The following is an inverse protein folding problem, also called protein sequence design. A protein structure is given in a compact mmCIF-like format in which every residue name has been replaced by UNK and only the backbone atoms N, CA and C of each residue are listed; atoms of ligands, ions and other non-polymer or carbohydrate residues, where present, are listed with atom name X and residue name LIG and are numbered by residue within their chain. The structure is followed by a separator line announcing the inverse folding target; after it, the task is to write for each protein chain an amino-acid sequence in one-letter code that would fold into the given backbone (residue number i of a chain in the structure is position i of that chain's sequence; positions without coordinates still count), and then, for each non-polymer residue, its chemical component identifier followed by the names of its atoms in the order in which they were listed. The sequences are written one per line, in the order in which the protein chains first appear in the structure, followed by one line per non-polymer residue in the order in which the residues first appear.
data_IF_519854948994
#
_entry.id   IF_519854948994
#
_cell.length_a   1.000
_cell.length_b   1.000
_cell.length_c   1.000
_cell.angle_alpha   90.00
_cell.angle_beta   90.00
_cell.angle_gamma   90.00
#
_symmetry.space_group_name_H-M   'P 1'
#
loop_
_entity.id
_entity.type
_entity.pdbx_description
1 polymer ?
#
# COMPACT_ATOMS: atom_id res chain seq x y z
N UNK A 1 34.42 -36.54 -27.86
CA UNK A 1 33.39 -35.61 -28.84
C UNK A 1 31.66 -35.72 -28.54
N UNK A 2 31.17 -37.07 -28.71
CA UNK A 2 29.54 -37.00 -28.67
C UNK A 2 28.85 -36.57 -26.73
N UNK A 3 29.50 -36.53 -25.96
CA UNK A 3 29.11 -36.28 -24.61
C UNK A 3 28.82 -34.60 -24.35
N UNK A 4 30.07 -34.33 -25.20
CA UNK A 4 29.94 -32.78 -24.65
C UNK A 4 28.48 -32.23 -26.04
N UNK A 5 27.67 -32.54 -27.09
CA UNK A 5 26.64 -31.85 -27.26
C UNK A 5 25.61 -32.19 -26.70
N UNK A 6 25.06 -33.35 -25.61
CA UNK A 6 24.45 -33.23 -24.60
C UNK A 6 24.03 -32.31 -23.82
N UNK A 7 25.06 -31.86 -23.14
CA UNK A 7 25.09 -30.69 -22.56
C UNK A 7 24.21 -29.30 -22.91
N UNK A 8 24.45 -29.03 -24.04
CA UNK A 8 24.61 -27.89 -25.18
C UNK A 8 22.89 -27.72 -25.56
N UNK A 9 22.41 -29.45 -25.71
CA UNK A 9 20.78 -29.28 -25.95
C UNK A 9 20.38 -29.13 -24.62
N UNK A 10 20.48 -29.96 -23.59
CA UNK A 10 19.85 -29.23 -22.58
C UNK A 10 19.81 -28.00 -21.92
N UNK A 11 21.03 -26.95 -22.28
CA UNK A 11 20.66 -25.98 -21.79
C UNK A 11 19.73 -25.23 -22.90
N UNK A 12 19.99 -25.11 -23.74
CA UNK A 12 18.86 -24.60 -25.58
C UNK A 12 17.99 -24.95 -24.59
N UNK A 13 17.16 -25.77 -24.38
CA UNK A 13 16.03 -26.10 -23.90
C UNK A 13 15.43 -25.16 -22.36
N UNK A 14 16.51 -25.29 -21.64
CA UNK A 14 16.13 -24.21 -20.02
C UNK A 14 16.19 -23.35 -20.65
N UNK A 15 16.91 -22.78 -21.68
CA UNK A 15 16.64 -21.00 -21.87
C UNK A 15 15.95 -20.48 -22.96
N UNK A 16 14.89 -21.22 -23.83
CA UNK A 16 13.91 -21.27 -24.17
C UNK A 16 12.48 -20.60 -23.44
N UNK A 17 12.47 -21.88 -22.02
CA UNK A 17 11.54 -22.21 -20.95
C UNK A 17 11.33 -20.27 -20.79
N UNK A 18 12.22 -19.41 -20.55
CA UNK A 18 12.40 -18.35 -19.71
C UNK A 18 11.70 -17.32 -20.66
N UNK A 19 11.70 -17.12 -22.06
CA UNK A 19 11.40 -16.41 -22.84
C UNK A 19 9.75 -16.97 -23.23
N UNK A 20 8.81 -17.39 -22.92
CA UNK A 20 7.81 -18.21 -22.98
C UNK A 20 6.49 -17.11 -21.90
N UNK A 21 5.39 -16.68 -21.75
CA UNK A 21 4.41 -15.75 -20.81
C UNK A 21 4.13 -17.38 -20.41
N UNK A 22 4.25 -17.24 -19.04
CA UNK A 22 3.90 -18.27 -17.90
C UNK A 22 2.13 -18.36 -17.95
N UNK A 23 1.90 -19.87 -18.15
CA UNK A 23 0.85 -20.42 -18.86
C UNK A 23 -0.18 -19.80 -17.36
N UNK A 24 -1.58 -19.23 -17.59
CA UNK A 24 -2.46 -19.21 -16.34
C UNK A 24 -2.75 -20.58 -15.86
N UNK A 25 -2.33 -20.64 -14.72
CA UNK A 25 -2.38 -21.43 -13.40
C UNK A 25 -3.38 -23.01 -14.04
N UNK A 26 -2.51 -24.02 -14.67
CA UNK A 26 -2.81 -25.56 -14.56
C UNK A 26 -2.35 -25.92 -13.41
N UNK A 27 -3.78 -26.20 -12.79
CA UNK A 27 -3.40 -26.71 -11.29
C UNK A 27 -3.06 -28.40 -11.40
N UNK A 28 -1.55 -28.60 -10.95
CA UNK A 28 -2.26 -29.92 -11.46
C UNK A 28 -2.61 -30.93 -10.06
N UNK A 29 -3.05 -32.57 -10.82
CA UNK A 29 -3.50 -33.38 -10.10
C UNK A 29 -2.62 -34.16 -8.81
N UNK A 30 -3.22 -34.45 -7.49
CA UNK A 30 -2.03 -35.09 -7.02
C UNK A 30 -1.50 -36.49 -7.38
N UNK A 31 -1.66 -36.93 -7.72
CA UNK A 31 -1.47 -38.15 -8.56
C UNK A 31 0.04 -38.07 -9.26
N UNK A 32 -0.03 -36.84 -9.89
CA UNK A 32 0.98 -35.90 -11.12
C UNK A 32 2.17 -35.63 -10.24
N UNK A 33 1.84 -35.51 -8.92
CA UNK A 33 2.87 -34.76 -7.92
C UNK A 33 3.93 -35.83 -6.82
N UNK A 34 2.46 -37.26 -6.69
CA UNK A 34 3.07 -38.55 -6.12
C UNK A 34 3.90 -38.58 -7.57
N UNK A 35 4.21 -39.04 -8.89
CA UNK A 35 4.81 -39.40 -9.76
C UNK A 35 5.78 -38.83 -9.54
N UNK A 36 6.22 -37.46 -9.82
CA UNK A 36 7.61 -36.46 -9.88
C UNK A 36 8.11 -36.65 -8.27
N UNK A 37 7.49 -37.48 -7.16
CA UNK A 37 8.24 -37.26 -5.78
C UNK A 37 9.10 -38.75 -6.02
N UNK A 38 8.29 -39.47 -6.86
CA UNK A 38 8.73 -41.23 -6.70
C UNK A 38 9.98 -41.44 -7.72
N UNK A 39 10.55 -40.05 -8.48
CA UNK A 39 11.84 -40.66 -9.08
C UNK A 39 12.80 -40.18 -8.86
N UNK A 40 14.43 -40.77 -8.75
CA UNK A 40 15.43 -40.83 -8.71
C UNK A 40 15.80 -39.84 -9.72
N UNK A 41 15.95 -38.30 -9.08
CA UNK A 41 16.59 -37.72 -10.22
C UNK A 41 18.15 -36.71 -9.35
N UNK A 42 18.87 -37.82 -9.61
CA UNK A 42 20.35 -37.25 -9.09
C UNK A 42 21.07 -35.45 -9.05
N UNK A 43 20.09 -34.98 -9.98
CA UNK A 43 20.82 -33.62 -9.67
C UNK A 43 19.90 -32.56 -9.54
N UNK A 44 18.70 -32.66 -8.82
CA UNK A 44 17.27 -31.67 -8.92
C UNK A 44 17.00 -32.03 -7.12
N UNK A 45 17.97 -32.66 -6.52
CA UNK A 45 17.00 -33.13 -4.88
C UNK A 45 16.83 -31.98 -4.39
N UNK A 46 17.68 -31.13 -3.72
CA UNK A 46 17.08 -30.14 -3.00
C UNK A 46 15.69 -29.14 -3.78
N UNK A 47 15.75 -29.23 -4.35
CA UNK A 47 13.99 -28.52 -4.51
C UNK A 47 13.13 -29.44 -4.54
N UNK A 48 12.74 -30.61 -4.97
CA UNK A 48 11.94 -31.43 -5.02
C UNK A 48 12.06 -32.04 -3.75
N UNK A 49 13.02 -32.14 -2.39
CA UNK A 49 12.75 -32.61 -1.60
C UNK A 49 11.84 -31.85 -0.39
N UNK A 50 12.47 -30.39 -0.50
CA UNK A 50 11.31 -29.09 0.14
C UNK A 50 10.05 -29.30 -0.49
N UNK A 51 9.60 -29.36 -1.52
CA UNK A 51 8.07 -29.27 -2.19
C UNK A 51 7.57 -30.67 -1.93
N UNK A 52 8.03 -31.76 -1.41
CA UNK A 52 7.56 -32.96 -1.32
C UNK A 52 7.63 -33.18 0.38
N UNK A 53 8.17 -32.62 1.28
CA UNK A 53 8.25 -32.45 2.79
C UNK A 53 6.75 -31.98 3.16
N UNK A 54 6.49 -30.80 1.74
CA UNK A 54 5.06 -30.29 3.02
C UNK A 54 3.79 -30.84 2.21
N UNK A 55 3.69 -31.90 1.01
CA UNK A 55 2.80 -32.48 1.18
C UNK A 55 2.07 -33.82 1.64
N UNK A 56 3.13 -34.15 2.58
CA UNK A 56 3.06 -35.16 3.44
C UNK A 56 1.84 -35.58 4.65
N UNK A 57 0.91 -34.42 4.10
CA UNK A 57 -0.31 -34.38 5.28
C UNK A 57 -1.28 -35.30 4.50
N UNK A 58 -1.60 -36.22 5.79
CA UNK A 58 -2.73 -37.12 5.18
C UNK A 58 -3.64 -36.93 4.42
N UNK A 59 -3.89 -37.20 3.16
CA UNK A 59 -5.56 -37.31 2.58
C UNK A 59 -5.96 -38.50 2.57
N UNK A 60 -7.20 -38.14 3.44
CA UNK A 60 -8.09 -39.52 3.26
C UNK A 60 -9.22 -38.83 2.54
N UNK A 61 -9.89 -39.46 1.71
CA UNK A 61 -11.12 -38.95 0.53
C UNK A 61 -12.47 -38.68 1.47
N UNK A 62 -13.30 -38.28 1.95
CA UNK A 62 -14.29 -38.30 2.15
C UNK A 62 -15.74 -38.03 1.16
N UNK A 63 -16.40 -38.08 0.88
CA UNK A 63 -17.83 -38.40 0.39
C UNK A 63 -18.38 -37.57 -0.06
N UNK A 64 -18.29 -37.96 -1.82
CA UNK A 64 -18.97 -37.21 -3.44
C UNK A 64 -20.18 -36.19 -2.72
N UNK A 65 -20.08 -34.71 -3.00
CA UNK A 65 -21.16 -34.24 -3.57
C UNK A 65 -22.06 -34.27 -5.13
N UNK A 66 -23.22 -34.88 -4.88
CA UNK A 66 -23.67 -34.87 -6.06
C UNK A 66 -23.67 -34.33 -7.13
N UNK A 67 -23.58 -32.73 -7.08
CA UNK A 67 -24.02 -31.90 -7.65
C UNK A 67 -23.14 -31.12 -8.13
N UNK A 68 -21.89 -30.81 -8.19
CA UNK A 68 -21.12 -29.92 -8.61
C UNK A 68 -19.65 -30.57 -9.49
N UNK A 69 -19.46 -31.52 -9.52
CA UNK A 69 -18.98 -32.07 -11.27
C UNK A 69 -17.13 -31.22 -10.80
N UNK A 70 -16.42 -31.18 -9.66
CA UNK A 70 -15.63 -30.29 -9.67
C UNK A 70 -15.12 -31.15 -8.62
N UNK A 71 -14.01 -31.52 -7.97
CA UNK A 71 -13.18 -32.02 -7.46
C UNK A 71 -12.48 -30.97 -6.56
N UNK A 72 -12.86 -30.08 -5.77
CA UNK A 72 -12.02 -29.16 -4.82
C UNK A 72 -11.06 -29.68 -3.59
N UNK A 73 -9.45 -29.42 -3.76
CA UNK A 73 -8.81 -30.18 -2.54
C UNK A 73 -8.25 -28.87 -1.77
N UNK A 74 -8.38 -28.77 -0.49
CA UNK A 74 -7.88 -27.55 0.51
C UNK A 74 -6.79 -28.01 1.15
N UNK A 75 -5.22 -27.87 1.45
CA UNK A 75 -4.89 -28.49 2.68
C UNK A 75 -4.86 -27.25 3.29
N UNK A 76 -5.34 -27.87 4.59
CA UNK A 76 -5.32 -26.93 6.25
C UNK A 76 -3.76 -27.28 6.63
N UNK A 77 -3.44 -26.58 7.41
CA UNK A 77 -2.77 -27.23 8.38
C UNK A 77 -2.89 -27.87 9.60
N UNK A 78 -1.79 -28.46 10.18
CA UNK A 78 -2.05 -29.35 11.30
C UNK A 78 -2.97 -29.10 12.04
N UNK A 79 -4.12 -29.72 12.57
CA UNK A 79 -5.13 -30.00 14.00
C UNK A 79 -6.64 -28.72 13.72
N UNK A 80 -6.44 -28.31 12.05
CA UNK A 80 -7.66 -28.29 11.58
C UNK A 80 -8.68 -29.26 11.07
N UNK A 81 -10.02 -29.44 11.31
CA UNK A 81 -11.23 -30.14 10.66
C UNK A 81 -12.04 -29.08 10.27
N UNK A 82 -12.75 -30.04 8.84
CA UNK A 82 -13.33 -29.25 8.65
C UNK A 82 -14.66 -30.10 8.09
N UNK A 83 -15.66 -29.81 8.68
CA UNK A 83 -16.81 -30.74 8.59
C UNK A 83 -17.93 -30.20 8.52
N UNK A 84 -18.71 -30.55 7.55
CA UNK A 84 -20.28 -29.69 6.90
C UNK A 84 -20.48 -28.24 6.75
N UNK A 85 -19.18 -27.65 6.69
CA UNK A 85 -19.13 -26.37 5.75
C UNK A 85 -18.51 -25.42 7.12
N UNK A 86 -18.26 -25.83 8.10
CA UNK A 86 -17.83 -25.17 9.95
C UNK A 86 -16.08 -25.72 9.78
N UNK A 87 -15.61 -24.66 10.68
CA UNK A 87 -13.83 -24.09 11.26
C UNK A 87 -14.12 -24.86 12.19
N UNK A 88 -13.39 -26.14 12.54
CA UNK A 88 -13.04 -26.04 13.95
C UNK A 88 -11.88 -25.78 14.86
N UNK A 89 -11.62 -25.11 16.12
CA UNK A 89 -10.39 -24.70 16.09
C UNK A 89 -10.57 -25.89 18.03
N UNK A 90 -9.36 -26.32 18.12
CA UNK A 90 -9.02 -27.13 19.40
C UNK A 90 -9.43 -25.92 21.02
N UNK A 91 -9.82 -26.54 21.57
CA UNK A 91 -10.19 -26.26 23.28
C UNK A 91 -8.86 -25.40 23.66
N UNK A 92 -8.99 -23.98 23.71
CA UNK A 92 -8.26 -23.12 24.29
C UNK A 92 -7.65 -22.23 23.17
N UNK A 93 -7.83 -21.90 22.54
CA UNK A 93 -7.16 -20.86 21.27
C UNK A 93 -7.71 -19.30 21.29
N UNK A 94 -8.82 -18.96 22.31
CA UNK A 94 -9.38 -17.47 22.59
C UNK A 94 -8.73 -16.99 24.07
N UNK A 95 -7.72 -16.09 23.57
CA UNK A 95 -7.36 -15.00 24.48
C UNK A 95 -7.41 -13.57 24.44
N UNK A 96 -8.17 -13.28 24.54
CA UNK A 96 -7.99 -11.57 24.94
C UNK A 96 -7.75 -11.09 25.92
N UNK A 97 -6.59 -10.15 25.74
CA UNK A 97 -6.25 -9.53 26.92
C UNK A 97 -7.25 -8.27 27.18
N UNK A 98 -8.01 -8.21 28.25
CA UNK A 98 -8.80 -6.88 28.50
C UNK A 98 -10.08 -7.82 29.63
N UNK A 99 -10.10 -6.60 31.00
CA UNK A 99 -10.39 -7.07 32.18
C UNK A 99 -11.83 -7.71 32.00
N UNK A 100 -11.78 -8.49 32.92
CA UNK A 100 -12.60 -9.47 33.65
C UNK A 100 -14.22 -9.11 33.65
N UNK A 101 -14.59 -10.05 32.87
CA UNK A 101 -16.27 -10.50 33.40
C UNK A 101 -16.60 -11.78 32.99
N UNK A 102 -16.29 -12.45 34.57
CA UNK A 102 -16.00 -14.37 34.51
C UNK A 102 -17.65 -14.71 33.73
N UNK A 103 -17.40 -15.52 33.11
CA UNK A 103 -18.18 -16.79 32.30
C UNK A 103 -17.23 -17.78 32.37
N UNK A 104 -17.55 -18.66 33.27
CA UNK A 104 -17.17 -20.10 33.35
C UNK A 104 -17.92 -20.81 32.31
N UNK A 105 -17.60 -21.14 31.22
CA UNK A 105 -17.44 -21.92 30.57
C UNK A 105 -17.51 -23.94 31.48
N UNK A 106 -18.40 -24.04 31.31
CA UNK A 106 -18.94 -25.80 31.63
C UNK A 106 -18.97 -26.76 30.37
N UNK A 107 -17.65 -27.72 30.80
CA UNK A 107 -17.67 -29.13 29.46
C UNK A 107 -18.71 -29.68 29.38
N UNK A 108 -19.44 -29.94 28.36
CA UNK A 108 -20.37 -30.46 27.97
C UNK A 108 -22.01 -30.18 27.16
N UNK A 109 -21.71 -28.69 26.19
CA UNK A 109 -23.09 -28.31 26.05
C UNK A 109 -21.88 -28.36 24.34
N UNK A 110 -22.31 -29.03 23.22
CA UNK A 110 -22.60 -28.10 22.31
C UNK A 110 -23.23 -27.79 21.46
N UNK A 111 -23.58 -26.49 21.96
CA UNK A 111 -24.21 -25.07 21.42
C UNK A 111 -23.56 -24.72 19.80
N UNK A 112 -24.87 -25.18 18.94
CA UNK A 112 -24.34 -24.24 17.50
C UNK A 112 -24.47 -22.79 17.51
N UNK A 113 -23.96 -22.26 18.58
CA UNK A 113 -23.38 -21.01 17.98
C UNK A 113 -22.39 -20.79 17.27
N UNK A 114 -22.29 -20.17 15.75
CA UNK A 114 -21.50 -19.61 14.95
C UNK A 114 -20.75 -18.63 15.60
N UNK A 115 -19.41 -19.28 15.54
CA UNK A 115 -18.31 -18.54 16.40
C UNK A 115 -18.06 -17.43 14.97
N UNK A 116 -18.83 -16.16 15.19
CA UNK A 116 -18.58 -15.18 14.22
C UNK A 116 -17.45 -15.00 14.79
N UNK A 117 -16.34 -15.23 13.77
CA UNK A 117 -14.66 -14.22 13.93
C UNK A 117 -15.39 -12.65 13.90
N UNK A 118 -15.32 -11.74 14.75
CA UNK A 118 -15.14 -10.08 14.20
C UNK A 118 -14.17 -10.27 13.54
N UNK A 119 -14.80 -10.23 12.47
CA UNK A 119 -14.33 -9.25 11.03
C UNK A 119 -14.31 -8.32 11.47
N UNK A 120 -13.72 -7.27 12.01
CA UNK A 120 -13.67 -5.86 11.70
C UNK A 120 -14.24 -5.02 11.04
N UNK A 121 -15.50 -5.13 11.11
CA UNK A 121 -16.35 -4.81 10.33
C UNK A 121 -16.91 -3.38 9.69
N UNK A 122 -16.23 -2.64 9.47
CA UNK A 122 -15.73 -1.20 8.33
C UNK A 122 -15.36 -1.76 7.34
N UNK A 123 -16.65 -2.27 6.58
CA UNK A 123 -16.96 -2.34 5.48
C UNK A 123 -16.78 -1.00 4.74
N UNK A 124 -15.58 -0.42 3.99
CA UNK A 124 -15.44 1.03 3.75
C UNK A 124 -16.61 1.75 3.35
N UNK A 125 -16.62 2.60 4.53
CA UNK A 125 -18.05 3.67 4.00
C UNK A 125 -18.40 4.13 2.76
N UNK A 126 -19.50 3.74 1.65
CA UNK A 126 -19.89 4.51 0.40
C UNK A 126 -18.99 5.54 0.26
N UNK A 127 -17.62 5.45 -0.57
CA UNK A 127 -17.16 6.49 -1.49
C UNK A 127 -17.74 7.37 -2.06
N UNK A 128 -17.87 8.32 -2.48
CA UNK A 128 -18.33 9.26 -3.42
C UNK A 128 -17.03 9.31 -4.44
N UNK A 129 -17.52 9.33 -5.64
CA UNK A 129 -17.01 9.85 -6.76
C UNK A 129 -16.84 10.29 -6.99
N UNK A 130 -15.53 11.12 -7.86
CA UNK A 130 -15.07 12.74 -8.05
C UNK A 130 -14.91 12.02 -9.57
N UNK A 131 -15.14 11.36 -10.24
CA UNK A 131 -14.87 10.75 -11.68
C UNK A 131 -13.44 10.30 -11.89
N UNK A 132 -12.83 9.78 -13.17
CA UNK A 132 -11.86 9.35 -13.37
C UNK A 132 -11.12 8.36 -12.65
N UNK A 133 -11.97 7.68 -12.05
CA UNK A 133 -10.93 6.33 -10.95
C UNK A 133 -10.73 7.64 -9.28
N UNK A 134 -11.33 8.30 -9.25
CA UNK A 134 -11.40 9.14 -7.99
C UNK A 134 -12.44 8.77 -7.16
N UNK A 135 -12.16 8.29 -5.77
CA UNK A 135 -12.80 8.22 -4.88
C UNK A 135 -12.63 9.05 -3.83
N UNK A 136 -13.65 9.50 -3.11
CA UNK A 136 -13.52 10.33 -1.89
C UNK A 136 -14.64 9.68 -0.45
N UNK A 137 -13.42 10.07 0.16
CA UNK A 137 -14.23 9.51 2.38
C UNK A 137 -14.30 10.97 2.98
N UNK A 138 -15.23 10.35 4.07
CA UNK A 138 -14.95 11.70 5.25
C UNK A 138 -15.24 10.27 6.58
N UNK A 139 -13.90 10.16 7.32
CA UNK A 139 -14.45 8.94 8.06
C UNK A 139 -13.70 9.55 9.36
N UNK A 140 -14.23 9.81 10.43
CA UNK A 140 -13.84 10.17 11.76
C UNK A 140 -13.14 11.88 11.30
N UNK A 141 -13.44 12.62 10.58
CA UNK A 141 -12.40 13.63 10.30
C UNK A 141 -11.26 13.90 9.72
N UNK A 142 -10.95 11.99 8.99
CA UNK A 142 -10.37 12.35 8.00
C UNK A 142 -11.14 12.24 6.53
N UNK A 143 -10.22 13.21 5.75
CA UNK A 143 -10.73 13.50 4.73
C UNK A 143 -9.65 12.02 3.57
N UNK A 144 -10.47 11.53 3.14
CA UNK A 144 -9.25 10.29 1.91
C UNK A 144 -9.80 10.76 0.25
N UNK A 145 -8.88 10.45 -0.26
CA UNK A 145 -9.16 10.58 -1.61
C UNK A 145 -7.99 9.21 -2.64
N UNK A 146 -8.72 8.62 -2.75
CA UNK A 146 -8.15 7.35 -3.41
C UNK A 146 -8.34 7.39 -4.69
N UNK A 147 -7.01 7.32 -5.80
CA UNK A 147 -6.88 7.87 -7.05
C UNK A 147 -6.12 6.10 -7.62
N UNK A 148 -6.96 5.68 -8.57
CA UNK A 148 -6.49 4.92 -9.61
C UNK A 148 -5.39 5.04 -10.43
N UNK A 149 -4.94 4.57 -10.24
CA UNK A 149 -3.43 4.54 -11.18
C UNK A 149 -3.23 3.70 -11.94
N UNK A 150 -4.15 2.81 -12.50
CA UNK A 150 -4.33 2.18 -13.34
C UNK A 150 -5.06 2.69 -14.34
N UNK A 151 -6.22 3.37 -13.92
CA UNK A 151 -6.97 4.63 -14.80
C UNK A 151 -6.21 5.34 -15.72
N UNK A 152 -6.51 4.70 -17.45
CA UNK A 152 -6.15 5.16 -18.80
C UNK A 152 -6.18 6.83 -18.61
N UNK A 153 -7.01 7.86 -18.11
CA UNK A 153 -7.43 8.85 -17.97
C UNK A 153 -7.28 9.89 -17.16
N UNK A 154 -6.17 9.00 -16.06
CA UNK A 154 -5.92 9.80 -14.14
C UNK A 154 -4.30 10.04 -14.69
N UNK A 155 -3.74 10.38 -14.19
CA UNK A 155 -2.41 11.29 -13.89
C UNK A 155 -2.17 11.26 -12.33
N UNK A 156 -1.34 11.67 -11.21
CA UNK A 156 -1.00 11.92 -9.99
C UNK A 156 0.66 12.35 -10.39
N UNK A 157 0.61 13.77 -9.69
CA UNK A 157 2.15 14.57 -10.82
C UNK A 157 2.15 15.19 -9.32
N UNK A 158 3.51 15.69 -8.99
CA UNK A 158 4.20 17.00 -8.43
C UNK A 158 3.93 18.19 -8.99
N UNK A 159 4.05 19.25 -8.62
CA UNK A 159 4.58 20.76 -9.27
C UNK A 159 5.17 21.40 -7.78
N UNK A 160 5.63 22.48 -8.37
CA UNK A 160 6.68 23.37 -7.11
C UNK A 160 6.19 24.64 -8.22
N UNK A 161 5.69 25.86 -7.60
CA UNK A 161 6.44 27.09 -8.62
C UNK A 161 7.23 27.70 -8.96
N UNK A 162 7.18 27.94 -10.18
CA UNK A 162 8.41 28.31 -10.89
C UNK A 162 8.79 29.59 -10.17
N UNK A 163 9.46 29.34 -9.32
CA UNK A 163 10.38 30.64 -9.03
C UNK A 163 10.62 30.36 -7.13
N UNK A 164 12.13 31.54 -6.82
CA UNK A 164 12.31 30.92 -5.98
C UNK A 164 12.03 32.43 -4.61
N UNK A 165 11.39 33.01 -5.32
CA UNK A 165 10.85 34.22 -4.54
C UNK A 165 9.46 34.10 -3.74
N UNK A 166 9.18 34.39 -2.09
CA UNK A 166 7.98 34.53 -1.87
C UNK A 166 6.94 35.06 -2.55
N UNK A 167 6.94 36.06 -3.29
CA UNK A 167 6.61 36.69 -4.62
C UNK A 167 5.82 35.54 -5.45
N UNK A 168 6.14 34.18 -5.00
CA UNK A 168 6.20 32.85 -6.62
C UNK A 168 5.01 31.77 -5.78
N UNK A 169 5.13 32.12 -4.33
CA UNK A 169 4.39 31.31 -3.40
C UNK A 169 2.79 30.96 -3.75
N UNK A 170 2.15 29.95 -3.88
CA UNK A 170 1.06 29.34 -4.09
C UNK A 170 0.76 28.90 -3.26
N UNK A 171 -1.17 29.05 -3.09
CA UNK A 171 -2.02 28.16 -2.26
C UNK A 171 -2.00 26.77 -3.17
N UNK A 172 -2.85 25.63 -2.55
CA UNK A 172 -2.80 24.30 -2.71
C UNK A 172 -3.70 24.35 -3.91
N UNK A 173 -4.64 25.32 -3.74
CA UNK A 173 -5.80 26.09 -4.85
C UNK A 173 -5.55 26.09 -6.04
N UNK A 174 -4.88 27.53 -5.59
CA UNK A 174 -3.73 28.02 -7.16
C UNK A 174 -3.06 27.01 -7.89
N UNK A 175 -2.24 26.03 -7.03
CA UNK A 175 -1.44 25.03 -7.89
C UNK A 175 -2.76 23.72 -8.99
N UNK A 176 -3.58 23.61 -7.93
CA UNK A 176 -4.58 23.06 -8.04
C UNK A 176 -5.27 23.10 -9.66
N UNK A 177 -5.62 24.77 -9.69
CA UNK A 177 -6.16 25.41 -10.42
C UNK A 177 -5.54 25.21 -11.68
N UNK A 178 -4.09 26.06 -11.46
CA UNK A 178 -3.33 26.15 -12.78
C UNK A 178 -2.78 24.91 -13.40
N UNK A 179 -2.98 23.57 -12.47
CA UNK A 179 -2.62 22.55 -13.63
C UNK A 179 -3.83 21.91 -13.83
N UNK A 180 -4.77 22.34 -13.70
CA UNK A 180 -6.45 21.51 -14.41
C UNK A 180 -6.59 20.30 -13.11
N UNK A 181 -5.84 20.31 -11.81
CA UNK A 181 -6.38 19.22 -10.98
C UNK A 181 -7.84 18.87 -10.34
N UNK A 182 -8.16 17.96 -10.16
CA UNK A 182 -9.06 17.24 -9.65
C UNK A 182 -9.11 17.32 -8.41
N UNK A 183 -8.10 16.72 -7.45
CA UNK A 183 -8.31 16.61 -6.16
C UNK A 183 -6.04 17.09 -5.88
N UNK A 184 -6.47 18.24 -5.14
CA UNK A 184 -4.46 18.55 -4.47
C UNK A 184 -3.98 18.57 -3.00
N UNK A 185 -3.14 18.17 -2.61
CA UNK A 185 -2.69 18.33 -1.34
C UNK A 185 -1.38 18.87 -1.08
N UNK A 186 -0.88 19.52 0.40
CA UNK A 186 0.47 20.25 0.40
C UNK A 186 1.11 19.07 0.11
N UNK A 187 2.41 19.10 0.06
CA UNK A 187 3.15 17.90 0.18
C UNK A 187 4.70 18.58 0.85
N UNK A 188 6.04 18.45 0.85
CA UNK A 188 6.99 18.73 1.60
C UNK A 188 6.87 19.68 2.19
N UNK A 189 7.73 19.12 4.05
CA UNK A 189 8.06 20.17 4.72
C UNK A 189 8.50 21.25 3.96
N UNK A 190 8.96 22.92 4.32
CA UNK A 190 9.31 24.06 3.69
C UNK A 190 9.90 24.77 5.17
N UNK A 191 10.66 25.72 4.15
CA UNK A 191 10.96 26.86 5.62
C UNK A 191 12.46 27.45 4.64
N UNK A 192 12.89 28.10 5.75
CA UNK A 192 13.83 29.85 5.35
C UNK A 192 13.16 30.71 4.34
N UNK A 193 14.19 31.74 4.58
CA UNK A 193 13.44 33.27 3.67
C UNK A 193 12.93 32.88 2.18
N UNK A 194 12.98 31.95 2.11
CA UNK A 194 12.59 31.62 0.53
C UNK A 194 11.52 30.33 -0.04
N UNK A 195 11.21 30.00 1.24
CA UNK A 195 10.21 28.91 1.35
C UNK A 195 10.34 27.45 0.58
N UNK A 196 11.84 27.37 0.95
CA UNK A 196 12.63 26.14 0.19
C UNK A 196 11.79 24.61 0.45
N UNK A 197 11.59 23.91 -0.07
CA UNK A 197 11.02 22.20 -0.03
C UNK A 197 12.21 21.89 0.94
N UNK A 198 11.89 21.00 1.96
CA UNK A 198 12.41 20.20 2.54
C UNK A 198 12.78 18.71 2.09
N UNK A 199 14.13 18.26 1.52
CA UNK A 199 13.84 17.20 0.94
C UNK A 199 13.67 17.17 -0.48
N UNK A 200 14.49 16.05 -1.15
CA UNK A 200 13.96 15.48 -2.58
C UNK A 200 12.27 15.89 -2.87
N UNK A 201 12.24 16.49 -3.73
CA UNK A 201 11.45 16.52 -4.84
C UNK A 201 11.37 16.56 -6.15
N UNK A 202 10.40 16.40 -7.21
CA UNK A 202 10.35 15.77 -8.56
C UNK A 202 9.21 16.09 -9.27
N UNK A 203 8.69 16.36 -9.96
CA UNK A 203 7.69 16.41 -10.98
C UNK A 203 7.78 16.42 -12.65
N UNK A 204 7.39 15.36 -13.24
CA UNK A 204 7.43 15.05 -14.89
C UNK A 204 9.24 14.83 -14.76
N UNK A 205 9.76 13.77 -13.92
CA UNK A 205 11.29 13.43 -14.33
C UNK A 205 11.86 14.62 -13.93
N UNK A 206 12.02 15.70 -13.63
CA UNK A 206 12.64 16.88 -13.11
C UNK A 206 12.79 17.01 -11.91
N UNK A 207 13.65 17.18 -11.27
CA UNK A 207 14.12 17.69 -9.74
C UNK A 207 13.87 18.86 -9.34
N UNK A 208 13.41 19.11 -8.26
CA UNK A 208 13.62 20.88 -7.92
C UNK A 208 14.71 20.97 -7.31
N UNK A 209 15.61 21.73 -7.27
CA UNK A 209 16.76 21.56 -6.60
C UNK A 209 17.39 22.87 -6.17
N UNK A 210 16.33 23.13 -5.47
CA UNK A 210 16.41 24.28 -4.13
C UNK A 210 15.38 23.92 -2.95
N UNK A 211 15.90 22.43 -2.81
CA UNK A 211 15.63 21.80 -1.64
C UNK A 211 16.69 21.77 -0.45
N UNK A 212 16.49 21.92 0.76
CA UNK A 212 17.25 21.58 1.96
C UNK A 212 17.34 20.27 2.50
N UNK A 213 18.29 19.56 3.17
CA UNK A 213 17.92 18.35 3.92
C UNK A 213 18.16 18.75 5.58
N UNK A 214 17.79 18.24 6.02
CA UNK A 214 17.91 18.26 7.43
C UNK A 214 18.07 16.73 7.93
N UNK A 215 19.13 16.71 8.96
CA UNK A 215 19.60 14.82 9.41
C UNK A 215 17.96 14.48 10.44
N UNK A 216 17.71 13.26 9.97
CA UNK A 216 16.32 12.40 10.98
C UNK A 216 15.31 13.79 10.46
N UNK A 217 14.95 14.43 9.84
CA UNK A 217 13.85 14.68 9.02
C UNK A 217 13.99 15.23 7.61
N UNK A 218 12.85 14.92 6.58
CA UNK A 218 13.18 14.75 5.22
C UNK A 218 13.70 14.18 4.69
N UNK A 219 14.17 12.92 5.13
CA UNK A 219 14.96 12.05 4.79
C UNK A 219 14.01 11.13 4.28
N UNK A 220 12.99 10.82 4.42
CA UNK A 220 12.66 9.43 3.52
C UNK A 220 11.55 10.41 2.51
N UNK A 221 11.40 9.76 1.48
CA UNK A 221 10.74 9.89 0.41
C UNK A 221 9.60 8.97 0.36
N UNK A 222 8.44 9.33 -0.55
CA UNK A 222 8.05 8.22 -1.61
C UNK A 222 7.99 8.88 -3.08
N UNK A 223 8.61 7.85 -3.80
CA UNK A 223 8.82 8.05 -5.32
C UNK A 223 7.53 7.10 -6.21
N UNK A 224 6.84 7.56 -7.04
CA UNK A 224 5.98 6.82 -7.76
C UNK A 224 6.98 6.99 -9.09
N UNK A 225 5.94 5.82 -10.48
CA UNK A 225 5.68 6.11 -11.59
C UNK A 225 4.40 5.53 -11.99
N UNK A 226 3.92 5.46 -12.79
CA UNK A 226 2.95 4.36 -14.05
C UNK A 226 3.51 3.00 -13.78
N UNK A 227 4.37 2.62 -13.34
CA UNK A 227 4.89 1.35 -13.07
C UNK A 227 5.10 0.71 -11.72
N UNK A 228 4.78 1.95 -10.78
CA UNK A 228 5.24 1.50 -9.28
C UNK A 228 5.60 2.80 -8.25
N UNK A 229 5.58 2.54 -7.16
CA UNK A 229 6.36 3.25 -6.51
C UNK A 229 7.12 2.53 -4.89
N UNK A 230 7.39 3.59 -4.21
CA UNK A 230 7.88 3.14 -3.02
C UNK A 230 8.36 3.71 -1.95
N UNK A 231 8.83 3.42 -0.88
CA UNK A 231 9.34 4.54 0.01
C UNK A 231 10.79 3.82 -0.14
N UNK A 232 11.55 5.20 0.41
CA UNK A 232 13.39 5.30 0.41
C UNK A 232 13.84 6.02 1.28
N UNK A 233 14.97 5.98 1.89
CA UNK A 233 15.70 7.06 2.20
C UNK A 233 16.04 7.64 1.05
N UNK A 234 15.99 9.15 0.64
CA UNK A 234 16.62 9.89 0.05
C UNK A 234 17.80 11.03 0.42
N UNK A 235 18.02 10.50 1.44
CA UNK A 235 19.46 11.44 2.61
C UNK A 235 20.50 11.54 1.60
N UNK A 236 20.72 12.38 0.96
CA UNK A 236 22.43 12.89 0.46
C UNK A 236 21.75 12.60 -1.53
N UNK A 237 20.40 12.31 -1.50
CA UNK A 237 20.37 11.80 -3.00
C UNK A 237 19.47 12.94 -3.45
N UNK A 238 19.04 14.30 -3.29
CA UNK A 238 18.45 15.06 -3.98
C UNK A 238 19.24 15.39 -4.99
N UNK A 239 19.78 15.47 -5.57
CA UNK A 239 20.61 15.47 -6.57
C UNK A 239 20.66 13.96 -7.49
N UNK A 240 20.41 12.70 -7.06
CA UNK A 240 20.45 11.37 -8.09
C UNK A 240 20.05 11.05 -8.84
N UNK A 241 20.24 11.40 -10.00
CA UNK A 241 19.86 11.13 -11.44
C UNK A 241 18.98 9.89 -11.54
N UNK A 242 19.77 8.88 -10.50
CA UNK A 242 19.84 7.35 -10.57
C UNK A 242 17.79 7.64 -10.46
N UNK A 243 17.58 8.09 -9.32
CA UNK A 243 16.06 8.25 -9.32
C UNK A 243 15.64 8.57 -10.31
N UNK A 244 15.76 9.31 -11.14
CA UNK A 244 14.76 9.83 -12.29
C UNK A 244 14.57 8.37 -13.75
N UNK A 245 15.39 7.69 -13.27
CA UNK A 245 15.01 6.45 -14.15
C UNK A 245 13.81 6.03 -13.35
N UNK A 246 13.40 5.63 -11.53
CA UNK A 246 12.85 4.79 -11.43
C UNK A 246 11.44 5.60 -10.82
N UNK A 247 11.65 7.00 -10.51
CA UNK A 247 10.08 7.63 -10.32
C UNK A 247 10.13 8.72 -11.30
N UNK A 248 9.04 9.12 -11.90
CA UNK A 248 8.75 10.52 -12.48
C UNK A 248 8.20 11.45 -11.71
N UNK A 249 7.43 11.05 -10.60
CA UNK A 249 7.06 12.20 -9.56
C UNK A 249 8.03 11.63 -8.30
N UNK A 250 8.01 12.31 -7.34
CA UNK A 250 9.01 12.32 -5.57
C UNK A 250 8.27 13.16 -4.45
N UNK A 251 7.88 13.14 -3.37
CA UNK A 251 8.08 14.11 -2.07
C UNK A 251 9.02 13.24 -1.05
N UNK A 252 9.04 14.82 -0.45
CA UNK A 252 10.03 13.94 0.82
C UNK A 252 8.82 14.02 2.15
N UNK A 253 8.92 13.56 3.19
CA UNK A 253 8.01 14.01 3.95
C UNK A 253 8.65 13.80 5.63
N UNK A 254 8.41 13.60 6.76
CA UNK A 254 8.87 13.86 7.98
C UNK A 254 9.44 12.33 7.88
N UNK A 255 8.83 11.57 7.70
CA UNK A 255 9.22 9.92 7.79
C UNK A 255 8.08 9.41 7.52
N UNK A 256 8.08 7.48 7.66
CA UNK A 256 7.22 6.64 7.24
C UNK A 256 6.01 6.74 8.09
N UNK A 257 5.15 6.56 7.79
CA UNK A 257 3.42 6.17 8.28
C UNK A 257 3.25 4.53 8.52
N UNK A 258 3.30 4.16 7.14
CA UNK A 258 3.43 2.60 6.84
C UNK A 258 4.66 2.04 5.85
N UNK A 259 4.96 0.86 6.44
CA UNK A 259 6.28 0.48 5.77
C UNK A 259 5.47 -1.30 5.06
N UNK A 260 5.57 -1.99 3.68
CA UNK A 260 5.00 -2.98 3.55
C UNK A 260 3.59 -3.51 4.42
N UNK A 261 2.98 -2.11 4.89
CA UNK A 261 1.71 -2.91 5.54
C UNK A 261 1.62 -2.68 6.98
N UNK A 262 2.91 -2.34 7.71
CA UNK A 262 2.97 -2.19 9.06
C UNK A 262 2.86 -0.85 9.24
N UNK A 263 2.90 -0.76 10.28
CA UNK A 263 2.67 0.91 11.21
C UNK A 263 4.48 0.93 11.33
N UNK A 264 4.83 2.14 11.12
CA UNK A 264 6.24 2.64 11.41
C UNK A 264 6.11 3.59 12.72
N UNK A 265 7.15 3.31 13.43
CA UNK A 265 7.05 4.16 15.09
C UNK A 265 7.81 5.23 14.81
N UNK A 266 7.95 5.67 14.15
CA UNK A 266 8.76 7.17 13.12
C UNK A 266 7.75 8.29 13.95
N UNK A 267 6.36 7.97 13.93
CA UNK A 267 5.16 9.18 14.17
C UNK A 267 4.54 9.18 15.98
N UNK A 268 5.15 8.61 16.52
CA UNK A 268 5.15 8.57 17.89
C UNK A 268 5.12 9.98 19.01
N UNK A 269 6.44 10.32 18.58
CA UNK A 269 6.99 11.82 19.03
C UNK A 269 6.19 13.24 18.06
N UNK A 270 5.75 12.98 17.33
CA UNK A 270 5.80 14.17 16.02
C UNK A 270 4.15 14.46 15.89
N UNK A 271 3.53 13.02 15.84
CA UNK A 271 1.84 13.41 15.43
C UNK A 271 0.88 13.39 17.36
N UNK A 272 1.01 14.67 17.46
CA UNK A 272 0.16 15.10 18.60
C UNK A 272 -1.18 15.46 18.45
N UNK A 273 -1.89 14.97 19.20
CA UNK A 273 -3.46 15.45 19.08
C UNK A 273 -3.61 17.36 19.11
N UNK A 274 -4.25 17.62 18.75
CA UNK A 274 -4.24 19.27 18.59
C UNK A 274 -4.10 20.15 17.48
N UNK A 275 -3.87 18.96 15.95
CA UNK A 275 -2.90 19.85 15.03
C UNK A 275 -4.11 18.91 13.98
N UNK A 276 -3.63 19.46 12.49
CA UNK A 276 -4.10 19.00 11.48
C UNK A 276 -2.98 18.34 10.41
N UNK A 277 -3.14 17.36 9.76
CA UNK A 277 -1.64 16.69 8.88
C UNK A 277 -2.26 16.20 8.06
N UNK A 278 -1.09 16.03 7.38
CA UNK A 278 -1.60 15.31 5.93
C UNK A 278 -0.30 14.26 5.76
N UNK A 279 -1.12 13.06 4.86
CA UNK A 279 -0.39 12.11 4.29
C UNK A 279 -0.43 11.64 2.72
N UNK A 280 0.32 11.08 2.28
CA UNK A 280 -0.15 10.18 1.05
C UNK A 280 0.57 8.69 1.14
N UNK A 281 -0.49 7.82 0.62
CA UNK A 281 -0.01 6.59 0.70
C UNK A 281 -0.44 5.58 -1.17
N UNK A 282 0.92 4.58 -1.39
CA UNK A 282 0.69 3.58 -1.94
C UNK A 282 -0.10 2.54 -1.68
N UNK A 283 -0.96 1.83 -2.35
CA UNK A 283 -1.64 0.35 -2.05
C UNK A 283 -0.17 -0.87 -1.98
N UNK A 284 -0.47 -1.97 -1.66
CA UNK A 284 0.22 -2.92 -2.04
C UNK A 284 0.70 -3.33 -3.42
N UNK A 285 -0.32 -3.50 -4.25
CA UNK A 285 -0.35 -3.09 -5.63
C UNK A 285 -0.18 -2.91 -6.71
N UNK A 286 0.25 -0.98 -5.93
CA UNK A 286 1.17 0.19 -6.27
C UNK A 286 -0.02 0.59 -7.21
N UNK A 287 -1.32 0.04 -7.38
CA UNK A 287 -2.55 0.57 -8.45
C UNK A 287 -3.11 1.95 -8.18
N UNK A 288 -2.97 2.38 -6.14
CA UNK A 288 -3.57 2.85 -6.12
C UNK A 288 -3.15 4.29 -5.25
N UNK A 289 -3.08 4.83 -5.13
CA UNK A 289 -2.80 6.62 -4.55
C UNK A 289 -3.31 6.95 -3.81
N UNK A 290 -2.97 7.23 -2.36
CA UNK A 290 -4.06 7.45 -1.19
C UNK A 290 -3.67 9.38 -0.98
N UNK A 291 -4.59 10.16 -0.74
CA UNK A 291 -4.61 11.90 -0.56
C UNK A 291 -4.93 11.21 1.19
N UNK A 292 -4.28 11.94 2.11
CA UNK A 292 -5.00 12.11 3.61
C UNK A 292 -4.81 13.23 4.27
N UNK A 293 -5.97 13.67 4.52
CA UNK A 293 -5.75 15.12 5.27
C UNK A 293 -6.65 15.03 6.30
N UNK A 294 -6.13 15.17 7.56
CA UNK A 294 -7.23 15.10 8.57
C UNK A 294 -7.78 16.89 9.22
N UNK A 295 -8.86 16.67 10.11
CA UNK A 295 -9.29 18.02 10.27
C UNK A 295 -8.22 18.86 11.48
N UNK A 296 -8.42 19.96 11.71
CA UNK A 296 -8.14 20.32 13.07
C UNK A 296 -8.03 19.79 14.05
N UNK A 297 -7.46 19.42 14.73
CA UNK A 297 -7.89 18.83 16.44
C UNK A 297 -8.10 17.12 16.23
N UNK A 298 -8.09 16.08 14.97
CA UNK A 298 -8.41 15.62 14.76
C UNK A 298 -7.16 14.53 14.80
N UNK A 299 -5.91 15.22 14.20
CA UNK A 299 -5.11 14.27 14.04
C UNK A 299 -4.50 13.47 15.01
N UNK A 300 -4.42 12.26 14.92
CA UNK A 300 -3.16 11.60 15.72
C UNK A 300 -2.41 10.67 14.67
N UNK A 301 -1.11 9.92 14.59
CA UNK A 301 -0.61 9.27 14.40
C UNK A 301 -0.89 7.85 14.22
N UNK A 302 -1.04 7.04 15.54
CA UNK A 302 -2.33 6.06 14.85
C UNK A 302 -3.08 6.14 14.15
N UNK A 303 -4.40 7.31 14.11
CA UNK A 303 -5.49 7.39 13.37
C UNK A 303 -5.44 7.70 12.13
N UNK A 304 -4.06 8.65 11.51
CA UNK A 304 -3.48 8.76 10.30
C UNK A 304 -3.31 7.09 9.53
N UNK A 305 -2.46 6.64 10.52
CA UNK A 305 -2.23 5.20 9.96
C UNK A 305 -3.50 4.53 9.86
N UNK A 306 -4.62 4.37 10.48
CA UNK A 306 -5.68 3.48 10.97
C UNK A 306 -6.36 3.58 9.29
N UNK A 307 -6.66 5.35 8.99
CA UNK A 307 -7.44 5.40 7.95
C UNK A 307 -6.56 5.36 6.66
N UNK A 308 -4.75 5.37 6.65
CA UNK A 308 -4.52 4.86 5.42
C UNK A 308 -4.37 2.61 4.96
N UNK A 309 -4.45 2.15 6.33
CA UNK A 309 -4.27 1.11 6.21
C UNK A 309 -5.63 0.49 5.75
N UNK A 310 -7.18 1.06 5.85
CA UNK A 310 -8.64 0.82 6.01
C UNK A 310 -8.85 1.29 4.18
N UNK A 311 -7.86 2.33 3.78
CA UNK A 311 -7.86 2.14 2.50
C UNK A 311 -7.20 1.44 1.61
N UNK A 312 -6.10 0.60 2.69
CA UNK A 312 -5.28 -0.52 2.30
C UNK A 312 -3.89 -0.46 1.25
N UNK A 313 -3.53 1.09 2.39
CA UNK A 313 -2.10 1.23 1.60
C UNK A 313 -1.41 0.26 2.47
N UNK A 314 -0.13 0.54 1.85
CA UNK A 314 0.70 -0.54 2.54
C UNK A 314 1.75 0.28 2.61
N UNK A 315 2.33 1.41 1.90
CA UNK A 315 3.82 2.26 2.19
C UNK A 315 2.72 3.62 1.99
N UNK A 316 3.02 4.22 3.25
CA UNK A 316 2.38 6.22 3.35
C UNK A 316 3.61 6.47 4.03
N UNK A 317 3.66 8.11 3.80
CA UNK A 317 4.09 9.15 4.52
C UNK A 317 3.85 10.04 4.85
N UNK A 318 4.43 10.55 5.89
CA UNK A 318 3.78 11.92 6.46
C UNK A 318 4.11 13.40 5.64
N UNK A 319 3.42 14.28 5.45
CA UNK A 319 3.25 15.38 4.28
C UNK A 319 3.46 16.69 5.67
N UNK A 320 3.61 17.40 5.39
CA UNK A 320 3.72 19.34 6.16
C UNK A 320 2.40 19.07 6.73
N UNK A 321 2.45 19.67 8.21
CA UNK A 321 1.69 19.23 9.04
C UNK A 321 0.73 20.93 9.39
N UNK A 322 -0.12 20.93 10.34
CA UNK A 322 -0.24 22.01 11.03
C UNK A 322 -0.82 22.81 9.97
N UNK A 323 -0.92 24.24 9.94
CA UNK A 323 -1.73 24.84 8.92
C UNK A 323 -1.55 24.68 7.47
N UNK A 324 -0.16 23.94 7.08
CA UNK A 324 -0.28 23.65 5.83
C UNK A 324 -1.01 22.29 5.42
N UNK A 325 -1.51 21.88 6.29
CA UNK A 325 -2.04 20.49 5.59
C UNK A 325 -3.49 21.12 5.46
N UNK A 326 -3.60 20.80 3.86
CA UNK A 326 -4.58 21.09 2.79
C UNK A 326 -5.18 20.05 2.14
N UNK A 327 -6.31 19.72 1.82
CA UNK A 327 -6.68 18.88 0.59
C UNK A 327 -7.96 19.64 -0.05
N UNK A 328 -7.77 20.16 -1.33
CA UNK A 328 -8.45 21.00 -2.40
C UNK A 328 -9.03 19.68 -2.93
N UNK A 329 -10.13 20.19 -3.72
CA UNK A 329 -11.18 19.21 -4.61
C UNK A 329 -11.99 20.21 -5.71
N UNK A 330 -11.87 20.11 -6.48
CA UNK A 330 -12.29 21.05 -7.70
C UNK A 330 -14.01 20.65 -7.63
N UNK A 331 -14.32 21.87 -7.68
CA UNK A 331 -16.14 22.13 -7.09
C UNK A 331 -16.22 22.01 -5.97
N UNK A 332 -15.57 21.95 -5.01
CA UNK A 332 -15.45 21.91 -3.29
C UNK A 332 -14.92 23.23 -2.97
N UNK A 333 -13.72 23.39 -3.23
CA UNK A 333 -12.64 24.02 -2.56
C UNK A 333 -11.91 22.81 -1.27
N UNK A 334 -11.53 23.86 -0.40
CA UNK A 334 -10.76 23.19 0.44
C UNK A 334 -11.76 22.31 1.31
N UNK A 335 -11.19 20.71 1.88
CA UNK A 335 -12.33 19.83 2.52
C UNK A 335 -11.99 19.87 4.04
N UNK A 336 -11.02 20.53 4.48
CA UNK A 336 -10.51 19.95 5.82
C UNK A 336 -10.28 21.75 6.50
N UNK A 337 -10.78 22.56 6.40
CA UNK A 337 -10.32 23.35 6.87
C UNK A 337 -10.81 25.24 6.37
N UNK A 338 -10.28 26.32 6.62
CA UNK A 338 -10.86 27.86 5.63
C UNK A 338 -9.48 27.95 4.92
N UNK A 339 -9.59 28.47 3.73
CA UNK A 339 -8.65 29.06 3.17
C UNK A 339 -8.13 30.15 3.30
N UNK A 340 -8.19 30.83 4.66
CA UNK A 340 -7.23 31.77 5.13
C UNK A 340 -5.91 31.24 5.78
N UNK A 341 -6.29 30.02 5.49
CA UNK A 341 -4.96 29.03 6.52
C UNK A 341 -4.00 29.10 5.87
N UNK A 342 -3.76 28.23 4.40
CA UNK A 342 -3.00 28.13 3.60
C UNK A 342 -2.39 28.62 3.59
N UNK A 343 -0.58 28.17 3.64
CA UNK A 343 0.58 28.70 3.90
C UNK A 343 1.34 28.97 2.32
N UNK A 344 0.58 28.45 1.16
CA UNK A 344 1.17 28.30 0.10
C UNK A 344 2.40 27.65 -0.11
N UNK A 345 2.17 26.22 0.11
CA UNK A 345 3.28 25.11 -0.04
C UNK A 345 4.18 25.43 -1.38
N UNK A 346 5.61 25.28 -1.27
CA UNK A 346 6.13 25.15 -2.66
C UNK A 346 6.01 23.85 -3.16
N UNK A 347 5.45 22.73 -2.52
CA UNK A 347 5.01 21.06 -3.60
C UNK A 347 4.08 21.40 -3.19
N UNK A 348 3.38 20.78 -4.37
CA UNK A 348 1.84 20.13 -4.23
C UNK A 348 1.72 18.76 -4.91
N UNK A 349 1.23 18.23 -4.24
CA UNK A 349 0.96 16.48 -4.84
C UNK A 349 -0.63 16.71 -5.38
N UNK A 350 -1.03 16.08 -7.15
CA UNK A 350 -2.28 16.43 -7.49
C UNK A 350 -2.60 14.98 -8.08
N UNK A 351 -3.97 14.94 -8.68
CA UNK A 351 -4.65 14.16 -9.46
C UNK A 351 -5.26 15.14 -10.36
N UNK A 352 -5.09 14.53 -11.71
CA UNK A 352 -5.72 15.68 -12.84
C UNK A 352 -6.22 14.35 -14.24
N UNK A 353 -6.95 15.14 -15.00
CA UNK A 353 -7.28 14.27 -16.53
C UNK A 353 -5.96 14.00 -17.02
N UNK A 354 -5.34 12.56 -17.61
CA UNK A 354 -4.43 12.77 -19.01
C UNK A 354 -4.95 13.63 -19.61
N UNK A 355 -4.00 14.20 -20.33
CA UNK A 355 -4.18 15.35 -21.71
C UNK A 355 -3.14 14.56 -22.82
#
# INVERSE_FOLDING_TARGET
MAASLRVLAAGLVLGLAWLAPAPASAGLRCSEVEELCGRDWPLVGAIVEGWCADVRGSCEPDALDPLSGVEAWFCLPEGKRYSDGHCYLPDGACNPAGPRLGGVCSPGSWHETPCACPADGLSPAHGEALGLGLLYFNEGGYHIVVADLSSPDLEVRVDAPRGTSEENALTVAEHAEQAGALVAINANYFGGPSNYPCGAARGTGRQFLDAYAEDGNCVTSLGWSRWGGELFDSSGREGDWRLRRRFTELVTGGGPLLEGGRRSEWNRAKLTPGRSCSAVGLSADRKRFLFVVADLGVCTGEGLQDALLAHGAADALQLDGGGSSRLWIAGRGYVNDEPSLDRRPPVVVYARPLR
#
